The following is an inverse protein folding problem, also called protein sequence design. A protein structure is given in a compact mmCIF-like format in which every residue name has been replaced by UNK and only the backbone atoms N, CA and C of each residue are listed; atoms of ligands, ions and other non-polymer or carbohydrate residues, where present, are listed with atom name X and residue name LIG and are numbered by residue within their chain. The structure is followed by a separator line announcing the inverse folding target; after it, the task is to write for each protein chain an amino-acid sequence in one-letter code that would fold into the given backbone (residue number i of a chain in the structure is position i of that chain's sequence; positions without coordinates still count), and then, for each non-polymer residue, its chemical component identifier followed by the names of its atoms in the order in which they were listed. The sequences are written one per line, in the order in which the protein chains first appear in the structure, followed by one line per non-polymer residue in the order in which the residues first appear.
data_IF_700462281266
#
_entry.id   IF_700462281266
#
_cell.length_a   1.000
_cell.length_b   1.000
_cell.length_c   1.000
_cell.angle_alpha   90.00
_cell.angle_beta   90.00
_cell.angle_gamma   90.00
#
_symmetry.space_group_name_H-M   'P 1'
#
loop_
_entity.id
_entity.type
_entity.pdbx_description
1 polymer ?
#
# COMPACT_ATOMS: atom_id res chain seq x y z
N UNK A 1 12.26 6.57 -25.42
CA UNK A 1 10.94 7.82 -25.04
C UNK A 1 11.29 8.46 -23.63
N UNK A 2 12.61 8.41 -23.35
CA UNK A 2 13.64 9.46 -22.98
C UNK A 2 14.97 9.47 -22.95
N UNK A 3 15.02 9.45 -24.02
CA UNK A 3 16.36 9.05 -24.15
C UNK A 3 17.49 10.53 -24.34
N UNK A 4 16.74 11.58 -24.24
CA UNK A 4 17.78 12.93 -24.05
C UNK A 4 17.38 13.64 -23.31
N UNK A 5 16.48 13.37 -22.28
CA UNK A 5 16.11 13.73 -20.63
C UNK A 5 17.49 13.72 -19.50
N UNK A 6 17.07 14.64 -18.93
CA UNK A 6 18.71 14.83 -17.91
C UNK A 6 20.13 15.42 -18.59
N UNK A 7 20.42 16.19 -18.22
CA UNK A 7 21.73 16.86 -18.36
C UNK A 7 22.70 16.99 -17.10
N UNK A 8 23.69 16.60 -16.90
CA UNK A 8 24.40 17.16 -15.83
C UNK A 8 24.86 18.94 -16.02
N UNK A 9 24.65 19.31 -16.76
CA UNK A 9 24.91 20.76 -17.09
C UNK A 9 23.43 21.95 -16.12
N UNK A 10 22.56 20.92 -16.10
CA UNK A 10 21.13 21.37 -15.87
C UNK A 10 20.82 21.06 -14.64
N UNK A 11 19.32 21.02 -13.87
CA UNK A 11 18.68 21.38 -12.70
C UNK A 11 17.77 19.69 -12.77
N UNK A 12 18.62 18.52 -13.18
CA UNK A 12 18.52 17.20 -13.07
C UNK A 12 17.92 16.35 -11.81
N UNK A 13 17.90 17.40 -10.89
CA UNK A 13 17.07 16.69 -9.48
C UNK A 13 15.31 17.22 -9.38
N UNK A 14 15.60 18.18 -10.00
CA UNK A 14 14.19 18.79 -10.12
C UNK A 14 13.24 18.17 -11.10
N UNK A 15 14.10 17.81 -12.32
CA UNK A 15 13.11 17.12 -13.81
C UNK A 15 13.23 15.48 -12.96
N UNK A 16 13.71 14.93 -12.42
CA UNK A 16 13.65 13.43 -12.09
C UNK A 16 12.46 13.59 -10.97
N UNK A 17 12.33 14.48 -10.28
CA UNK A 17 11.26 14.39 -9.33
C UNK A 17 9.91 14.98 -10.19
N UNK A 18 9.66 15.88 -11.12
CA UNK A 18 8.57 16.08 -11.90
C UNK A 18 8.12 15.16 -12.79
N UNK A 19 9.35 13.99 -13.45
CA UNK A 19 8.99 12.86 -14.03
C UNK A 19 8.76 12.00 -12.94
N UNK A 20 8.97 11.56 -11.62
CA UNK A 20 7.94 10.90 -10.93
C UNK A 20 6.81 11.08 -10.37
N UNK A 21 6.36 12.57 -10.24
CA UNK A 21 5.32 12.69 -10.35
C UNK A 21 4.14 12.53 -11.43
N UNK A 22 4.93 12.98 -12.49
CA UNK A 22 3.80 12.22 -13.65
C UNK A 22 3.76 11.14 -14.22
N UNK A 23 4.91 9.86 -13.45
CA UNK A 23 4.92 8.97 -13.49
C UNK A 23 3.80 8.27 -12.72
N UNK A 24 3.36 8.40 -11.12
CA UNK A 24 2.96 8.26 -10.11
C UNK A 24 0.81 8.81 -10.60
N UNK A 25 1.04 9.80 -11.29
CA UNK A 25 -0.14 10.46 -11.56
C UNK A 25 -0.84 9.23 -12.53
N UNK A 26 -0.59 8.46 -13.84
CA UNK A 26 -0.62 7.38 -14.26
C UNK A 26 -0.71 6.28 -14.08
N UNK A 27 -2.01 6.00 -13.56
CA UNK A 27 -2.23 4.65 -13.13
C UNK A 27 -2.45 3.50 -14.26
N UNK A 28 -1.45 3.04 -14.38
CA UNK A 28 -0.79 1.67 -15.32
C UNK A 28 -0.64 0.52 -14.29
N UNK A 29 -1.04 -0.93 -15.22
CA UNK A 29 -0.63 -2.31 -14.46
C UNK A 29 0.60 -2.43 -14.48
N UNK A 30 0.55 -3.65 -13.26
CA UNK A 30 2.45 -3.59 -12.46
C UNK A 30 3.50 -4.27 -13.47
N UNK A 31 3.15 -4.69 -14.64
CA UNK A 31 4.18 -4.67 -15.54
C UNK A 31 4.57 -3.30 -16.31
N UNK A 32 3.72 -2.84 -16.45
CA UNK A 32 4.15 -1.42 -17.30
C UNK A 32 4.58 -0.60 -16.37
N UNK A 33 4.24 -0.20 -15.30
CA UNK A 33 4.54 0.50 -14.19
C UNK A 33 6.31 -0.25 -13.40
N UNK A 34 6.74 -1.41 -13.56
CA UNK A 34 7.44 -1.61 -13.16
C UNK A 34 8.87 -1.51 -14.35
N UNK A 35 8.87 -1.73 -15.71
CA UNK A 35 9.22 -1.52 -17.16
C UNK A 35 9.44 0.34 -17.01
N UNK A 36 8.69 1.06 -16.47
CA UNK A 36 8.30 2.40 -16.45
C UNK A 36 9.39 3.11 -15.31
N UNK A 37 9.17 2.68 -14.57
CA UNK A 37 10.47 2.89 -13.63
C UNK A 37 11.60 2.25 -13.63
N UNK A 38 11.80 1.38 -14.33
CA UNK A 38 12.99 0.68 -14.48
C UNK A 38 14.36 1.87 -15.64
N UNK A 39 13.18 2.00 -16.70
CA UNK A 39 13.51 3.08 -17.67
C UNK A 39 14.03 4.34 -16.92
N UNK A 40 13.14 5.12 -16.43
CA UNK A 40 13.09 6.29 -15.80
C UNK A 40 14.68 6.53 -15.05
N UNK A 41 14.86 5.25 -13.73
CA UNK A 41 15.98 5.36 -13.01
C UNK A 41 17.25 4.81 -14.18
N UNK A 42 17.46 4.26 -14.95
CA UNK A 42 18.53 3.56 -16.41
C UNK A 42 19.12 4.77 -16.86
N UNK A 43 17.49 5.50 -17.47
CA UNK A 43 18.51 6.97 -17.81
C UNK A 43 19.18 7.72 -17.07
N UNK A 44 18.63 8.04 -15.93
CA UNK A 44 19.46 9.21 -14.72
C UNK A 44 20.68 8.22 -14.60
N UNK A 45 20.69 7.39 -14.35
CA UNK A 45 22.07 6.68 -13.80
C UNK A 45 23.05 6.48 -14.96
N UNK A 46 22.49 6.10 -15.90
CA UNK A 46 23.18 6.36 -17.64
C UNK A 46 23.71 7.85 -17.45
N UNK A 47 22.79 8.71 -17.52
CA UNK A 47 23.38 10.08 -18.15
C UNK A 47 24.35 11.04 -16.89
N UNK A 48 23.64 10.84 -15.91
CA UNK A 48 24.17 11.47 -14.52
C UNK A 48 25.35 11.03 -13.93
N UNK A 49 25.38 9.69 -13.77
CA UNK A 49 26.21 8.88 -13.23
C UNK A 49 26.31 8.30 -12.02
N UNK A 50 25.02 8.87 -11.21
CA UNK A 50 24.67 9.04 -9.67
C UNK A 50 23.60 8.63 -9.11
N UNK A 51 23.42 7.96 -8.23
CA UNK A 51 21.79 7.30 -7.63
C UNK A 51 20.97 8.46 -7.90
N UNK A 52 19.97 8.42 -8.14
CA UNK A 52 18.27 8.80 -7.79
C UNK A 52 18.75 9.52 -6.61
N UNK A 53 18.21 10.44 -5.43
CA UNK A 53 17.45 10.20 -4.54
C UNK A 53 16.90 9.73 -3.71
N UNK A 54 16.89 9.23 -2.17
CA UNK A 54 16.53 7.79 -2.25
C UNK A 54 14.84 8.13 -1.28
N UNK A 55 14.56 9.32 -1.37
CA UNK A 55 13.03 9.82 -1.45
C UNK A 55 12.38 9.74 -2.41
N UNK A 56 12.90 9.83 -3.63
CA UNK A 56 12.44 9.32 -4.94
C UNK A 56 12.41 7.86 -5.15
N UNK A 57 13.44 7.28 -4.85
CA UNK A 57 12.89 6.16 -4.64
C UNK A 57 12.09 5.34 -4.44
N UNK A 58 11.97 5.71 -2.81
CA UNK A 58 10.72 5.18 -2.48
C UNK A 58 9.82 5.94 -2.86
N UNK A 59 9.29 6.49 -2.92
CA UNK A 59 8.33 6.87 -3.96
C UNK A 59 7.97 6.14 -4.98
N UNK A 60 8.75 5.95 -5.94
CA UNK A 60 9.00 4.86 -7.11
C UNK A 60 8.29 3.29 -6.45
N UNK A 61 9.10 3.27 -5.28
CA UNK A 61 8.78 1.79 -4.89
C UNK A 61 7.37 1.84 -4.20
N UNK A 62 6.66 2.74 -3.69
CA UNK A 62 5.26 3.03 -3.67
C UNK A 62 4.49 2.47 -4.29
N UNK A 63 4.74 3.84 -5.63
CA UNK A 63 3.91 3.40 -6.83
C UNK A 63 4.21 1.73 -7.33
N UNK A 64 5.44 1.36 -7.44
CA UNK A 64 5.26 -0.11 -7.86
C UNK A 64 3.99 -1.25 -6.88
N UNK A 65 4.27 -1.27 -6.14
CA UNK A 65 3.23 -1.64 -4.42
C UNK A 65 2.36 -1.41 -4.50
N UNK A 66 1.65 0.03 -5.43
CA UNK A 66 0.11 1.13 -5.23
C UNK A 66 -1.49 -0.23 -4.93
N UNK A 67 -1.09 -1.56 -5.67
CA UNK A 67 -2.24 -2.11 -5.81
C UNK A 67 -2.31 -2.99 -4.11
N UNK A 68 -1.36 -3.63 -3.79
CA UNK A 68 -1.04 -4.29 -2.83
C UNK A 68 -1.50 -3.83 -1.62
N UNK A 69 -0.61 -2.46 -1.93
CA UNK A 69 -1.03 -1.50 -0.23
C UNK A 69 -2.10 -0.72 -0.22
N UNK A 70 -2.85 -0.63 -1.57
CA UNK A 70 -3.90 -0.32 -1.34
C UNK A 70 -5.35 -1.41 -1.29
N UNK A 71 -5.27 -2.75 -1.33
CA UNK A 71 -5.76 -4.10 -1.33
C UNK A 71 -6.21 -3.83 0.39
N UNK A 72 -7.38 -3.82 0.57
CA UNK A 72 -7.80 -3.81 1.89
C UNK A 72 -8.80 -5.53 2.17
N UNK A 73 -8.64 -6.19 1.58
CA UNK A 73 -9.49 -7.60 1.07
C UNK A 73 -9.16 -8.29 2.75
N UNK A 74 -9.69 -8.84 3.75
CA UNK A 74 -9.67 -9.77 4.84
C UNK A 74 -8.55 -10.81 4.64
N UNK A 75 -8.70 -11.76 2.95
CA UNK A 75 -8.67 -12.83 3.24
C UNK A 75 -7.12 -13.08 2.95
N UNK A 76 -6.44 -12.20 2.25
CA UNK A 76 -5.33 -12.26 1.77
C UNK A 76 -4.24 -13.22 2.30
N UNK A 77 -4.18 -13.85 3.43
CA UNK A 77 -3.29 -14.97 4.09
C UNK A 77 -4.04 -16.28 2.79
N UNK A 78 -5.52 -16.45 2.54
CA UNK A 78 -6.03 -17.22 1.96
C UNK A 78 -5.53 -17.61 0.26
N UNK A 79 -5.66 -16.03 -0.27
CA UNK A 79 -5.54 -15.49 -2.25
C UNK A 79 -4.48 -15.26 -1.93
N UNK A 80 -3.41 -14.93 -1.54
CA UNK A 80 -1.92 -14.70 -2.35
C UNK A 80 -0.74 -15.62 -1.08
N UNK A 81 -0.10 -15.98 -2.17
CA UNK A 81 1.23 -16.61 -1.32
C UNK A 81 2.09 -15.63 -0.60
N UNK A 82 2.32 -14.24 -0.71
CA UNK A 82 2.73 -13.16 -0.20
C UNK A 82 2.13 -12.03 0.07
N UNK A 83 1.03 -12.13 1.52
CA UNK A 83 0.03 -11.06 1.43
C UNK A 83 0.78 -9.86 2.58
N UNK A 84 0.08 -9.18 1.93
CA UNK A 84 1.16 -7.96 2.61
C UNK A 84 -0.09 -7.04 3.32
N UNK A 85 0.24 -7.01 4.43
CA UNK A 85 -0.85 -5.85 5.56
C UNK A 85 -0.36 -4.31 5.86
N UNK A 86 -1.14 -3.71 6.00
CA UNK A 86 -1.72 -2.42 6.47
C UNK A 86 -1.63 -2.74 7.90
N UNK A 87 -1.01 -1.90 8.71
CA UNK A 87 -1.14 -1.89 10.87
C UNK A 87 -2.64 -1.82 11.24
N UNK A 88 -3.54 -1.37 10.34
CA UNK A 88 -4.68 -1.71 10.59
C UNK A 88 -5.24 -3.13 10.62
N UNK A 89 -4.78 -4.12 9.41
CA UNK A 89 -5.11 -5.08 9.23
C UNK A 89 -4.33 -6.21 10.02
N UNK A 90 -3.29 -5.62 10.50
CA UNK A 90 -2.65 -6.54 11.64
C UNK A 90 -2.89 -6.61 12.98
N UNK A 91 -3.88 -4.71 13.29
CA UNK A 91 -4.11 -4.76 14.30
C UNK A 91 -5.44 -5.77 14.69
N UNK A 92 -6.26 -5.70 13.81
CA UNK A 92 -7.66 -6.93 13.85
C UNK A 92 -7.34 -8.07 13.62
N UNK A 93 -6.29 -8.48 12.71
CA UNK A 93 -5.49 -9.99 13.19
C UNK A 93 -5.55 -10.33 14.50
N UNK A 94 -4.81 -9.38 15.12
CA UNK A 94 -4.22 -9.27 16.39
C UNK A 94 -4.48 -9.74 17.24
N UNK A 95 -6.11 -8.44 17.35
CA UNK A 95 -7.77 -8.78 18.00
C UNK A 95 -8.28 -10.40 17.62
N UNK A 96 -8.35 -10.98 16.94
CA UNK A 96 -9.12 -12.47 16.14
C UNK A 96 -8.32 -13.43 16.73
N UNK A 97 -6.71 -12.67 16.41
CA UNK A 97 -6.19 -14.33 17.03
C UNK A 97 -5.86 -13.90 18.51
N UNK A 98 -6.52 -13.55 19.41
CA UNK A 98 -6.48 -13.86 20.88
C UNK A 98 -6.23 -15.02 21.36
N UNK A 99 -5.60 -15.27 22.22
CA UNK A 99 -4.92 -16.69 22.55
C UNK A 99 -6.19 -17.98 22.78
N UNK A 100 -5.59 -19.34 22.13
CA UNK A 100 -6.04 -20.18 22.64
C UNK A 100 -6.13 -20.71 24.04
N UNK A 101 -4.59 -19.90 25.00
CA UNK A 101 -5.08 -19.81 26.30
C UNK A 101 -6.20 -19.23 27.07
N UNK A 102 -7.20 -18.44 26.57
CA UNK A 102 -7.99 -17.97 26.69
C UNK A 102 -9.30 -18.68 26.38
N UNK A 103 -8.75 -19.74 25.51
CA UNK A 103 -10.23 -20.59 24.86
C UNK A 103 -10.13 -21.30 25.49
N UNK A 104 -9.58 -22.21 26.38
CA UNK A 104 -9.87 -23.19 27.42
C UNK A 104 -10.42 -22.30 28.51
N UNK A 105 -10.51 -21.55 29.09
CA UNK A 105 -10.68 -20.66 30.40
C UNK A 105 -12.26 -19.90 29.71
N UNK A 106 -12.60 -20.10 27.97
CA UNK A 106 -13.97 -19.49 27.91
C UNK A 106 -14.71 -20.90 27.54
N UNK A 107 -16.05 -20.57 28.13
CA UNK A 107 -16.81 -22.03 28.09
C UNK A 107 -17.24 -23.39 28.34
N UNK A 108 -17.16 -23.18 30.17
CA UNK A 108 -17.51 -24.28 30.63
C UNK A 108 -19.14 -24.00 31.04
N UNK A 109 -19.32 -22.56 31.33
CA UNK A 109 -20.88 -22.16 31.97
C UNK A 109 -21.32 -21.11 30.55
N UNK A 110 -22.34 -21.00 30.37
CA UNK A 110 -23.50 -19.77 29.91
C UNK A 110 -23.10 -18.22 30.32
N UNK A 111 -21.79 -18.29 31.29
CA UNK A 111 -21.74 -17.08 31.58
C UNK A 111 -20.91 -16.42 31.06
N UNK A 112 -20.24 -17.40 30.13
CA UNK A 112 -18.70 -16.69 30.25
C UNK A 112 -18.80 -16.53 28.53
N UNK A 113 -19.91 -16.52 28.02
CA UNK A 113 -19.87 -15.84 26.62
C UNK A 113 -19.96 -14.70 26.32
N UNK A 114 -19.00 -14.19 26.01
CA UNK A 114 -18.49 -12.56 25.56
C UNK A 114 -20.30 -12.13 25.30
N UNK A 115 -20.78 -10.70 25.66
CA UNK A 115 -22.18 -10.62 25.16
C UNK A 115 -21.94 -10.30 24.10
N UNK A 116 -23.35 -10.13 22.84
CA UNK A 116 -23.11 -10.33 21.69
C UNK A 116 -23.33 -7.96 21.70
N UNK A 117 -22.43 -7.89 20.99
CA UNK A 117 -22.21 -6.73 20.72
C UNK A 117 -23.54 -6.21 19.97
N UNK A 118 -24.36 -5.44 20.47
CA UNK A 118 -25.65 -4.98 19.94
C UNK A 118 -25.41 -4.09 18.95
N UNK A 119 -25.53 -4.02 17.72
CA UNK A 119 -25.25 -3.63 16.51
C UNK A 119 -25.87 -2.35 16.84
N UNK A 120 -25.64 -1.24 16.59
CA UNK A 120 -25.84 0.03 16.40
C UNK A 120 -26.79 0.20 15.29
N UNK A 121 -28.41 0.52 14.91
CA UNK A 121 -29.07 0.84 14.30
C UNK A 121 -28.98 1.97 13.88
N UNK A 122 -28.44 2.54 12.56
CA UNK A 122 -28.10 3.99 12.25
C UNK A 122 -29.91 3.83 12.06
N UNK A 123 -30.85 4.22 12.44
CA UNK A 123 -31.78 4.53 12.14
C UNK A 123 -31.98 5.97 11.06
N UNK A 124 -31.87 5.40 9.75
CA UNK A 124 -32.06 6.46 8.68
C UNK A 124 -32.56 7.82 9.16
N UNK A 125 -31.80 9.01 9.02
CA UNK A 125 -32.36 10.59 9.06
C UNK A 125 -33.33 10.20 8.31
N UNK A 126 -34.52 9.94 8.24
CA UNK A 126 -35.80 10.46 7.64
C UNK A 126 -36.22 11.78 7.35
N UNK A 127 -35.85 12.69 6.62
CA UNK A 127 -36.73 14.06 6.82
C UNK A 127 -35.66 14.87 6.74
N UNK A 128 -35.76 16.27 5.83
CA UNK A 128 -36.91 16.63 4.76
C UNK A 128 -36.80 17.62 3.94
N UNK A 129 -37.32 17.21 2.82
CA UNK A 129 -37.23 18.25 1.56
C UNK A 129 -37.22 20.41 1.89
#
# INVERSE_FOLDING_TARGET
MYEDKFYPDGEYKQEFEEEVDVLIKKEQPLPWRIEAVKILTDIYVQRIGEMPESKQLERLANYILSDELKDRHPDKVANTEYPIFSDVQLKVRQRREVAFEKLEQMATNARDRKPKKQKKSYKHLSQTA
#
